data_IF_908691075697
#
_entry.id   IF_908691075697
#
_cell.length_a   1.000
_cell.length_b   1.000
_cell.length_c   1.000
_cell.angle_alpha   90.00
_cell.angle_beta   90.00
_cell.angle_gamma   90.00
#
_symmetry.space_group_name_H-M   'P 1'
#
loop_
_entity.id
_entity.type
_entity.pdbx_description
1 polymer ?
#
# COMPACT_ATOMS: atom_id res chain seq x y z
N UNK A 1 12.31 -10.93 -20.62
CA UNK A 1 12.40 -11.37 -19.78
C UNK A 1 13.26 -12.82 -19.27
N UNK A 2 14.69 -12.63 -18.68
CA UNK A 2 15.28 -13.83 -18.52
C UNK A 2 14.99 -15.00 -18.70
N UNK A 3 15.08 -16.00 -19.82
CA UNK A 3 14.58 -17.28 -19.47
C UNK A 3 13.31 -17.22 -20.08
N UNK A 4 12.37 -16.36 -20.66
CA UNK A 4 10.76 -16.50 -20.88
C UNK A 4 10.89 -16.10 -22.38
N UNK A 5 10.73 -16.90 -23.38
CA UNK A 5 10.80 -16.85 -24.67
C UNK A 5 9.13 -16.23 -24.58
N UNK A 6 9.29 -14.68 -26.16
CA UNK A 6 8.16 -14.37 -26.30
C UNK A 6 7.60 -13.21 -24.90
N UNK A 7 8.85 -13.00 -23.68
CA UNK A 7 8.34 -11.70 -22.74
C UNK A 7 9.45 -11.05 -22.87
N UNK A 8 9.22 -9.65 -22.69
CA UNK A 8 10.09 -8.60 -22.97
C UNK A 8 9.78 -7.44 -21.86
N UNK A 9 11.27 -6.97 -21.49
CA UNK A 9 11.05 -5.76 -20.29
C UNK A 9 11.13 -4.60 -21.37
N UNK A 10 9.92 -3.88 -21.20
CA UNK A 10 9.94 -2.77 -21.80
C UNK A 10 10.09 -1.37 -20.81
N UNK A 11 10.85 -0.52 -21.12
CA UNK A 11 11.36 0.72 -20.37
C UNK A 11 11.08 1.55 -20.86
N UNK A 12 9.84 2.68 -20.07
CA UNK A 12 9.12 3.84 -20.98
C UNK A 12 9.03 4.81 -19.69
N UNK A 13 10.22 5.98 -20.87
CA UNK A 13 9.86 7.49 -19.88
C UNK A 13 8.58 8.41 -20.26
N UNK A 14 7.98 8.86 -19.17
CA UNK A 14 7.40 10.02 -19.50
C UNK A 14 7.20 11.25 -18.98
N UNK A 15 7.43 12.37 -19.28
CA UNK A 15 7.55 14.06 -19.27
C UNK A 15 6.49 14.19 -18.05
N UNK A 16 7.33 14.93 -16.73
CA UNK A 16 6.70 15.42 -15.08
C UNK A 16 5.50 16.03 -15.96
N UNK A 17 5.59 17.22 -16.70
CA UNK A 17 4.57 17.20 -17.01
C UNK A 17 3.41 16.99 -17.43
N UNK A 18 3.11 15.47 -17.61
CA UNK A 18 1.80 15.02 -17.83
C UNK A 18 1.34 14.45 -16.46
N UNK A 19 1.92 14.64 -15.55
CA UNK A 19 1.13 14.34 -13.95
C UNK A 19 1.05 15.38 -13.10
N UNK A 20 -0.48 15.29 -12.86
CA UNK A 20 -0.98 15.92 -11.53
C UNK A 20 -0.47 16.06 -10.59
N UNK A 21 0.42 17.40 -10.38
CA UNK A 21 0.87 17.40 -8.50
C UNK A 21 -0.07 16.02 -7.51
N UNK A 22 0.63 15.64 -6.35
CA UNK A 22 0.45 15.34 -5.50
C UNK A 22 -1.16 13.72 -5.75
N UNK A 23 -1.73 13.69 -7.05
CA UNK A 23 -2.36 12.88 -7.52
C UNK A 23 -2.08 11.28 -8.35
N UNK A 24 -2.03 10.55 -7.26
CA UNK A 24 -2.18 9.39 -7.55
C UNK A 24 -3.07 8.41 -8.69
N UNK A 25 -4.16 9.12 -8.15
CA UNK A 25 -5.21 9.40 -9.54
C UNK A 25 -4.91 9.54 -11.12
N UNK A 26 -4.18 10.30 -11.49
CA UNK A 26 -3.50 11.04 -12.03
C UNK A 26 -2.30 9.94 -12.55
N UNK A 27 -1.57 9.97 -12.12
CA UNK A 27 -0.51 9.21 -12.51
C UNK A 27 -1.03 7.70 -12.87
N UNK A 28 -2.02 7.12 -11.92
CA UNK A 28 -2.09 5.41 -12.38
C UNK A 28 -3.18 5.73 -13.60
N UNK A 29 -4.21 6.69 -13.92
CA UNK A 29 -5.14 6.86 -15.12
C UNK A 29 -3.78 7.00 -16.08
N UNK A 30 -2.60 7.84 -16.20
CA UNK A 30 -2.23 7.93 -17.44
C UNK A 30 -1.44 7.18 -17.95
N UNK A 31 -0.40 6.00 -16.57
CA UNK A 31 0.23 5.39 -16.86
C UNK A 31 -0.37 3.64 -17.27
N UNK A 32 -1.69 3.29 -16.59
CA UNK A 32 -2.25 2.20 -16.57
C UNK A 32 -3.40 1.86 -17.11
N UNK A 33 -4.17 3.32 -17.51
CA UNK A 33 -5.95 3.08 -17.70
C UNK A 33 -6.26 2.60 -19.00
N UNK A 34 -5.47 2.71 -19.89
CA UNK A 34 -6.11 1.62 -21.22
C UNK A 34 -4.79 0.55 -21.95
N UNK A 35 -3.90 1.01 -21.66
CA UNK A 35 -2.82 0.33 -22.23
C UNK A 35 -2.80 -1.56 -22.01
N UNK A 36 -3.47 -1.79 -20.66
CA UNK A 36 -3.96 -3.49 -20.63
C UNK A 36 -4.40 -4.02 -20.89
N UNK A 37 -5.38 -3.34 -21.91
CA UNK A 37 -6.55 -3.39 -23.00
C UNK A 37 -6.83 -3.77 -24.28
N UNK A 38 -5.15 -3.56 -24.63
CA UNK A 38 -4.43 -3.43 -26.11
C UNK A 38 -4.68 -5.11 -26.62
N UNK A 39 -5.62 -4.85 -27.63
CA UNK A 39 -5.74 -6.11 -28.47
C UNK A 39 -4.51 -6.90 -29.22
N UNK A 40 -3.30 -6.35 -29.08
CA UNK A 40 -1.97 -6.43 -29.86
C UNK A 40 -1.29 -6.99 -28.87
N UNK A 41 -1.78 -6.57 -27.50
CA UNK A 41 -0.96 -7.10 -26.38
C UNK A 41 -1.59 -8.49 -25.73
N UNK A 42 -0.71 -9.85 -25.96
CA UNK A 42 -1.08 -10.78 -24.92
C UNK A 42 -1.26 -10.76 -23.43
N UNK A 43 -0.43 -10.15 -23.05
CA UNK A 43 -0.84 -9.73 -21.68
C UNK A 43 0.49 -8.65 -21.30
N UNK A 44 0.13 -8.04 -20.00
CA UNK A 44 1.10 -6.73 -19.85
C UNK A 44 0.98 -6.72 -18.10
N UNK A 45 2.52 -6.34 -18.07
CA UNK A 45 2.55 -6.30 -16.44
C UNK A 45 3.40 -5.04 -16.04
N UNK A 46 3.10 -4.01 -15.33
CA UNK A 46 4.09 -3.06 -14.55
C UNK A 46 4.56 -3.71 -13.66
N UNK A 47 6.35 -3.58 -13.75
CA UNK A 47 7.26 -4.60 -12.91
C UNK A 47 7.47 -2.92 -11.68
N UNK A 48 7.97 -2.29 -11.83
CA UNK A 48 8.43 -1.07 -11.44
C UNK A 48 8.09 0.35 -12.20
N UNK A 49 8.20 1.27 -10.82
CA UNK A 49 8.38 2.57 -11.30
C UNK A 49 9.37 3.28 -10.40
N UNK A 50 9.92 4.02 -11.75
CA UNK A 50 10.64 5.37 -11.13
C UNK A 50 10.23 6.26 -10.93
N UNK A 51 9.93 7.35 -9.35
CA UNK A 51 9.64 7.95 -9.34
C UNK A 51 10.26 9.17 -8.73
N UNK A 52 10.65 10.32 -9.96
CA UNK A 52 11.63 11.08 -9.75
C UNK A 52 11.23 12.14 -8.27
N UNK A 53 12.71 12.77 -7.55
CA UNK A 53 12.30 13.69 -6.38
C UNK A 53 11.28 14.97 -6.54
N UNK A 54 11.58 15.41 -7.78
CA UNK A 54 10.75 16.74 -7.83
C UNK A 54 9.37 16.39 -8.09
N UNK A 55 8.32 15.57 -8.71
CA UNK A 55 7.56 14.97 -8.24
C UNK A 55 7.08 13.90 -7.01
N UNK A 56 7.78 13.44 -6.51
CA UNK A 56 8.01 12.96 -4.86
C UNK A 56 7.13 14.12 -3.83
N UNK A 57 8.13 14.98 -3.78
CA UNK A 57 8.25 16.61 -3.64
C UNK A 57 6.35 17.02 -2.90
N UNK A 58 5.77 16.41 -3.98
CA UNK A 58 4.23 17.31 -4.28
C UNK A 58 3.41 16.29 -3.16
N UNK A 59 3.27 15.23 -2.98
CA UNK A 59 3.11 14.28 -1.86
C UNK A 59 3.12 14.59 -0.57
N UNK A 60 2.51 14.91 0.69
CA UNK A 60 2.93 15.21 1.43
C UNK A 60 3.48 13.83 2.46
N UNK A 61 3.39 12.06 1.84
CA UNK A 61 4.45 11.33 2.40
C UNK A 61 2.95 10.80 3.68
N UNK A 62 4.01 10.05 4.63
CA UNK A 62 3.50 9.16 5.63
C UNK A 62 3.03 9.65 6.19
N UNK A 63 1.45 10.12 6.97
CA UNK A 63 1.45 11.66 8.23
C UNK A 63 2.63 11.11 9.48
N UNK A 64 3.36 10.26 9.53
CA UNK A 64 3.93 9.88 11.06
C UNK A 64 5.44 9.26 10.71
N UNK A 65 5.12 7.87 9.60
CA UNK A 65 6.35 7.61 9.19
C UNK A 65 6.31 6.75 10.83
N UNK A 66 7.33 5.27 10.71
CA UNK A 66 8.40 4.51 11.31
C UNK A 66 8.69 4.87 12.74
N UNK A 67 9.46 6.08 12.62
CA UNK A 67 9.60 6.95 13.58
C UNK A 67 9.12 7.56 14.66
N UNK A 68 8.13 8.38 14.53
CA UNK A 68 7.05 9.24 15.26
C UNK A 68 5.98 8.16 15.47
N UNK A 69 5.94 6.83 14.83
CA UNK A 69 4.80 5.91 15.48
C UNK A 69 5.46 5.21 16.81
N UNK A 70 6.63 4.85 16.41
CA UNK A 70 7.40 3.98 17.65
C UNK A 70 7.35 4.65 19.24
N UNK A 71 7.68 6.10 18.56
CA UNK A 71 8.03 7.35 19.84
C UNK A 71 6.96 7.30 20.32
N UNK A 72 5.20 7.65 19.69
CA UNK A 72 4.22 7.59 20.28
C UNK A 72 3.80 6.48 20.86
N UNK A 73 3.89 4.97 20.38
CA UNK A 73 4.01 3.73 21.12
C UNK A 73 4.49 3.80 22.17
N UNK A 74 5.92 4.19 22.55
CA UNK A 74 7.01 3.83 23.09
C UNK A 74 7.55 2.45 23.06
N UNK A 75 7.62 1.67 21.93
CA UNK A 75 7.79 0.11 21.67
C UNK A 75 8.88 0.28 20.63
N UNK A 76 9.90 -0.27 21.26
CA UNK A 76 11.44 -0.55 20.49
C UNK A 76 11.34 -1.70 20.69
N UNK A 77 12.68 -1.95 19.59
CA UNK A 77 13.77 -3.72 19.52
C UNK A 77 13.12 -4.67 19.07
N UNK A 78 11.57 -4.54 19.13
CA UNK A 78 10.93 -5.75 18.41
C UNK A 78 9.74 -5.04 17.38
N UNK A 79 9.51 -6.63 16.52
CA UNK A 79 7.86 -6.12 15.94
C UNK A 79 6.59 -6.01 16.61
N UNK A 80 5.48 -4.60 15.98
CA UNK A 80 4.33 -4.56 16.89
C UNK A 80 3.90 -5.59 16.31
N UNK A 81 2.85 -6.25 16.93
CA UNK A 81 1.92 -7.75 17.38
C UNK A 81 0.52 -6.87 17.32
N UNK A 82 -0.54 -7.50 16.22
CA UNK A 82 -1.66 -7.73 15.91
C UNK A 82 -2.58 -8.44 15.73
N UNK A 83 -3.89 -8.46 15.67
CA UNK A 83 -4.95 -9.33 15.39
C UNK A 83 -6.08 -8.62 14.83
N UNK A 84 -7.16 -9.74 13.90
CA UNK A 84 -7.93 -8.82 13.28
C UNK A 84 -9.15 -9.99 14.20
N UNK A 85 -9.86 -9.21 14.60
CA UNK A 85 -11.11 -9.36 15.07
C UNK A 85 -11.77 -10.79 14.43
N UNK A 86 -11.82 -11.41 15.20
CA UNK A 86 -13.19 -12.82 14.50
C UNK A 86 -14.30 -13.26 15.48
N UNK A 87 -15.78 -13.49 14.59
CA UNK A 87 -15.78 -14.00 13.37
C UNK A 87 -15.54 -12.29 12.42
N UNK A 88 -15.42 -12.54 10.77
CA UNK A 88 -15.28 -11.22 10.05
C UNK A 88 -16.91 -10.08 10.26
N UNK A 89 -18.04 -10.93 10.36
CA UNK A 89 -19.27 -10.58 10.86
C UNK A 89 -19.93 -10.82 12.01
N UNK A 90 -21.02 -10.49 12.13
CA UNK A 90 -22.00 -10.96 13.10
C UNK A 90 -21.34 -10.81 14.85
N UNK A 91 -20.12 -10.22 15.53
CA UNK A 91 -20.64 -9.74 16.45
C UNK A 91 -21.11 -8.34 16.77
N UNK A 92 -21.95 -8.72 18.48
CA UNK A 92 -22.46 -7.27 18.36
C UNK A 92 -21.34 -6.36 19.05
N UNK A 93 -21.25 -5.30 19.41
CA UNK A 93 -20.00 -3.85 19.47
C UNK A 93 -20.08 -4.59 20.66
N UNK A 94 -20.49 -4.79 21.86
CA UNK A 94 -20.60 -5.13 23.06
C UNK A 94 -19.81 -6.70 23.02
N UNK A 95 -19.36 -7.70 22.29
CA UNK A 95 -18.69 -8.74 22.18
C UNK A 95 -17.63 -8.43 21.14
N UNK A 96 -17.74 -7.39 20.43
CA UNK A 96 -16.09 -7.05 19.65
C UNK A 96 -15.27 -6.26 20.86
N UNK A 97 -16.00 -5.49 21.64
CA UNK A 97 -15.16 -4.96 22.94
C UNK A 97 -14.36 -5.66 23.42
N UNK A 98 -15.32 -6.71 24.16
CA UNK A 98 -14.68 -7.98 24.81
C UNK A 98 -13.42 -8.60 24.11
N UNK A 99 -13.67 -9.06 22.93
CA UNK A 99 -12.65 -9.59 22.31
C UNK A 99 -11.26 -9.21 22.10
N UNK A 100 -11.53 -7.40 21.78
CA UNK A 100 -10.33 -6.23 21.83
C UNK A 100 -9.86 -6.61 22.91
N UNK A 101 -10.88 -6.10 24.35
CA UNK A 101 -10.13 -6.05 25.09
C UNK A 101 -8.99 -7.47 25.60
N UNK A 102 -9.53 -8.47 25.56
CA UNK A 102 -8.68 -9.46 25.63
C UNK A 102 -7.55 -9.74 24.80
N UNK A 103 -7.61 -9.51 23.75
CA UNK A 103 -6.55 -9.54 22.79
C UNK A 103 -5.03 -8.62 23.39
N UNK A 104 -5.24 -7.30 23.87
CA UNK A 104 -4.83 -6.36 24.12
C UNK A 104 -4.09 -6.66 25.13
N UNK A 105 -4.97 -7.03 26.64
CA UNK A 105 -4.63 -7.43 27.42
C UNK A 105 -3.86 -8.74 27.77
N UNK A 106 -3.84 -9.62 26.40
CA UNK A 106 -2.98 -10.71 26.24
C UNK A 106 -1.48 -10.29 25.64
N UNK A 107 -1.20 -9.33 25.49
CA UNK A 107 0.00 -8.87 25.16
C UNK A 107 -0.07 -8.25 23.61
N UNK A 108 -0.97 -8.12 22.91
CA UNK A 108 -1.40 -7.67 21.63
C UNK A 108 -0.77 -5.80 21.39
N UNK A 109 -0.59 -5.15 20.74
CA UNK A 109 0.21 -4.08 20.46
C UNK A 109 -1.65 -3.24 20.09
N UNK A 110 -2.23 -3.95 18.85
CA UNK A 110 -3.25 -3.61 18.33
C UNK A 110 -4.16 -4.81 18.06
N UNK A 111 -5.51 -4.52 17.86
CA UNK A 111 -6.28 -5.20 17.35
C UNK A 111 -6.56 -4.28 16.49
N UNK A 112 -6.89 -5.19 14.78
CA UNK A 112 -7.99 -4.40 13.40
C UNK A 112 -9.57 -5.13 13.55
N UNK A 113 -10.15 -4.04 13.12
CA UNK A 113 -11.62 -4.83 12.52
C UNK A 113 -11.12 -5.17 11.18
N UNK A 114 -12.22 -6.14 10.75
CA UNK A 114 -11.85 -7.08 9.64
C UNK A 114 -11.56 -6.37 8.48
#
# INVERSE_FOLDING_TARGET
VPGTPGQYIAKIAYDIDLFEEGSIANMTSSIIGNVFGFKALKALRLEDLRIPKAYLKTFPGPPHGIVMEREYLDKFGRPLVGATTKPKLGLSAKNYGRVVYEALRGGLDFTKDD
#
